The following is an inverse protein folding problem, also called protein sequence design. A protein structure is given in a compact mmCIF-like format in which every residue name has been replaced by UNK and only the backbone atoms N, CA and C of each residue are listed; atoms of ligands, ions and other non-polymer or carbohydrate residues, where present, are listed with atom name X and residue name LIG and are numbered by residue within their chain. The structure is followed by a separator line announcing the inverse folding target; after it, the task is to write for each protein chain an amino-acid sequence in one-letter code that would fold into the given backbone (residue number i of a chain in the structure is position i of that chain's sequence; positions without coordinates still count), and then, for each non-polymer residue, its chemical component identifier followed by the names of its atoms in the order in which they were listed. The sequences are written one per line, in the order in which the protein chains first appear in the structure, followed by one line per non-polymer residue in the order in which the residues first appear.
data_IF_343613914690
#
_entry.id   IF_343613914690
#
_cell.length_a   1.000
_cell.length_b   1.000
_cell.length_c   1.000
_cell.angle_alpha   90.00
_cell.angle_beta   90.00
_cell.angle_gamma   90.00
#
_symmetry.space_group_name_H-M   'P 1'
#
loop_
_entity.id
_entity.type
_entity.pdbx_description
1 polymer ?
#
# COMPACT_ATOMS: atom_id res chain seq x y z
N UNK A 1 34.22 15.78 -57.02
CA UNK A 1 34.04 14.46 -57.69
C UNK A 1 35.36 13.70 -57.51
N UNK A 2 35.08 12.25 -56.96
CA UNK A 2 34.19 11.80 -55.59
C UNK A 2 34.62 10.62 -54.77
N UNK A 3 34.55 10.73 -54.06
CA UNK A 3 33.66 11.01 -53.02
C UNK A 3 34.24 10.64 -51.34
N UNK A 4 33.52 10.77 -50.27
CA UNK A 4 34.35 10.28 -49.06
C UNK A 4 33.56 9.20 -48.54
N UNK A 5 34.10 7.80 -48.39
CA UNK A 5 33.16 6.79 -48.10
C UNK A 5 33.29 6.65 -46.46
N UNK A 6 31.45 6.98 -46.14
CA UNK A 6 31.40 6.89 -44.57
C UNK A 6 31.47 5.12 -44.12
N UNK A 7 32.61 5.23 -43.23
CA UNK A 7 32.86 3.69 -42.17
C UNK A 7 31.52 3.67 -42.06
N UNK A 8 30.95 2.28 -42.62
CA UNK A 8 29.89 1.58 -41.95
C UNK A 8 29.60 1.32 -40.29
N UNK A 9 28.58 1.11 -39.62
CA UNK A 9 28.36 1.86 -38.26
C UNK A 9 28.30 0.09 -37.68
N UNK A 10 29.50 -0.03 -37.21
CA UNK A 10 29.62 -1.19 -36.50
C UNK A 10 29.19 -0.53 -35.09
N UNK A 11 28.08 -1.07 -35.15
CA UNK A 11 27.46 -0.64 -33.68
C UNK A 11 26.90 -1.99 -33.68
N UNK A 12 27.78 -2.97 -33.04
CA UNK A 12 27.29 -4.35 -32.44
C UNK A 12 26.25 -4.32 -31.16
N UNK A 13 25.06 -4.82 -32.42
CA UNK A 13 24.02 -5.20 -31.64
C UNK A 13 23.73 -6.22 -30.63
N UNK A 14 23.92 -6.07 -29.95
CA UNK A 14 23.91 -6.56 -28.59
C UNK A 14 22.57 -8.05 -28.48
N UNK A 15 22.96 -8.42 -28.99
CA UNK A 15 21.77 -9.71 -29.40
C UNK A 15 21.40 -10.02 -27.73
N UNK A 16 20.81 -9.45 -27.04
CA UNK A 16 20.07 -9.67 -25.83
C UNK A 16 19.31 -11.30 -25.70
N UNK A 17 20.14 -12.15 -25.87
CA UNK A 17 18.91 -13.16 -26.24
C UNK A 17 18.41 -13.61 -24.55
N UNK A 18 17.50 -13.06 -24.20
CA UNK A 18 16.74 -13.55 -22.80
C UNK A 18 16.21 -12.06 -22.58
N UNK A 19 14.67 -11.97 -23.36
CA UNK A 19 13.72 -11.10 -23.13
C UNK A 19 12.47 -11.87 -24.12
N UNK A 20 12.38 -13.21 -23.76
CA UNK A 20 11.15 -13.48 -23.67
C UNK A 20 10.08 -12.87 -23.09
N UNK A 21 10.29 -12.35 -21.82
CA UNK A 21 9.69 -11.54 -20.92
C UNK A 21 9.03 -10.65 -21.93
N UNK A 22 7.35 -9.98 -22.02
CA UNK A 22 6.74 -9.14 -22.71
C UNK A 22 7.53 -7.56 -21.26
N UNK A 23 7.48 -6.61 -22.31
CA UNK A 23 7.32 -5.12 -21.39
C UNK A 23 6.42 -4.80 -20.57
N UNK A 24 6.53 -4.33 -19.48
CA UNK A 24 5.78 -3.65 -18.78
C UNK A 24 4.45 -2.68 -19.06
N UNK A 25 3.46 -2.87 -19.39
CA UNK A 25 2.65 -1.90 -20.01
C UNK A 25 1.98 -0.64 -19.16
N UNK A 26 2.22 0.43 -20.39
CA UNK A 26 1.70 1.47 -19.37
C UNK A 26 0.32 1.73 -20.24
N UNK A 27 -0.64 1.66 -19.08
CA UNK A 27 -2.16 1.42 -18.89
C UNK A 27 -2.27 3.18 -18.53
N UNK A 28 -3.64 3.49 -18.87
CA UNK A 28 -4.32 4.58 -18.41
C UNK A 28 -5.02 4.58 -17.80
N UNK A 29 -5.23 4.95 -16.84
CA UNK A 29 -6.11 4.58 -15.76
C UNK A 29 -7.21 6.35 -15.54
N UNK A 30 -7.85 6.42 -15.23
CA UNK A 30 -9.07 7.86 -14.75
C UNK A 30 -9.56 7.61 -13.26
N UNK A 31 -9.46 8.12 -12.75
CA UNK A 31 -9.96 8.28 -10.94
C UNK A 31 -11.39 9.35 -11.33
N UNK A 32 -12.20 9.46 -10.52
CA UNK A 32 -13.70 9.98 -10.44
C UNK A 32 -13.70 10.15 -8.50
N UNK A 33 -14.04 11.47 -8.29
CA UNK A 33 -14.37 11.98 -7.10
C UNK A 33 -14.52 11.04 -6.33
N UNK A 34 -15.94 10.46 -6.99
CA UNK A 34 -16.62 9.81 -5.55
C UNK A 34 -16.07 8.52 -5.50
N UNK A 35 -15.26 7.74 -6.32
CA UNK A 35 -14.59 6.58 -6.27
C UNK A 35 -13.52 7.21 -5.41
N UNK A 36 -12.83 8.08 -5.46
CA UNK A 36 -11.79 8.43 -4.36
C UNK A 36 -12.53 9.13 -2.86
N UNK A 37 -13.55 9.47 -3.11
CA UNK A 37 -14.68 9.55 -1.25
C UNK A 37 -15.00 8.27 -1.03
N UNK A 38 -15.43 7.38 -1.62
CA UNK A 38 -15.49 5.96 -1.37
C UNK A 38 -14.15 5.43 -0.25
N UNK A 39 -12.73 5.52 -0.96
CA UNK A 39 -11.90 5.03 -0.59
C UNK A 39 -11.56 6.29 0.65
N UNK A 40 -11.27 7.22 0.50
CA UNK A 40 -10.36 7.93 1.48
C UNK A 40 -11.82 8.73 2.75
N UNK A 41 -12.82 8.77 2.14
CA UNK A 41 -14.27 9.86 3.62
C UNK A 41 -14.31 9.05 5.28
N UNK A 42 -14.17 7.50 5.34
CA UNK A 42 -14.37 6.97 6.51
C UNK A 42 -12.75 7.20 7.35
N UNK A 43 -11.76 7.45 6.72
CA UNK A 43 -10.32 7.70 7.41
C UNK A 43 -10.56 9.50 7.37
N UNK A 44 -10.88 10.45 6.52
CA UNK A 44 -10.66 11.52 6.97
C UNK A 44 -11.50 11.96 7.83
N UNK A 45 -12.97 11.52 8.00
CA UNK A 45 -13.67 11.93 8.89
C UNK A 45 -13.63 11.11 10.14
N UNK A 46 -12.15 10.39 10.67
CA UNK A 46 -11.79 10.09 11.76
C UNK A 46 -10.62 10.81 12.13
N UNK A 47 -9.88 11.44 11.38
CA UNK A 47 -9.02 12.62 11.55
C UNK A 47 -8.66 13.48 12.17
N UNK A 48 -8.20 14.13 13.22
CA UNK A 48 -8.35 15.13 14.59
C UNK A 48 -9.42 14.75 15.71
N UNK A 49 -9.99 13.48 15.59
CA UNK A 49 -11.13 13.50 16.67
C UNK A 49 -10.48 12.96 17.94
N UNK A 50 -9.57 11.86 17.55
CA UNK A 50 -8.65 10.99 18.54
C UNK A 50 -7.19 10.59 18.99
N UNK A 51 -6.01 10.87 19.75
CA UNK A 51 -4.74 10.43 19.58
C UNK A 51 -4.46 9.29 19.55
N UNK A 52 -5.87 8.24 20.19
CA UNK A 52 -5.96 6.87 19.68
C UNK A 52 -5.75 6.33 18.53
N UNK A 53 -7.26 6.88 17.55
CA UNK A 53 -7.75 6.73 16.26
C UNK A 53 -6.29 7.00 15.77
N UNK A 54 -5.34 8.04 15.57
CA UNK A 54 -4.25 8.31 14.81
C UNK A 54 -3.60 7.13 14.29
N UNK A 55 -2.72 6.48 15.91
CA UNK A 55 -2.37 5.37 15.17
C UNK A 55 -2.89 4.04 14.12
N UNK A 56 -3.72 3.83 14.63
CA UNK A 56 -4.93 3.13 13.63
C UNK A 56 -4.88 3.22 12.09
N UNK A 57 -5.18 4.98 12.53
CA UNK A 57 -5.51 5.93 11.28
C UNK A 57 -3.86 6.02 10.27
N UNK A 58 -2.81 5.70 10.61
CA UNK A 58 -1.83 5.37 9.77
C UNK A 58 -1.35 4.67 8.09
N UNK A 59 -1.53 3.46 8.89
CA UNK A 59 -1.30 2.57 8.00
C UNK A 59 -3.27 2.14 7.10
N UNK A 60 -4.01 2.80 7.67
CA UNK A 60 -5.23 2.62 6.81
C UNK A 60 -5.11 3.92 5.41
N UNK A 61 -4.44 4.98 6.10
CA UNK A 61 -4.43 6.27 4.72
C UNK A 61 -2.97 6.03 3.96
N UNK A 62 -2.17 5.30 4.49
CA UNK A 62 -1.30 5.09 3.75
C UNK A 62 -1.22 4.05 2.71
N UNK A 63 -2.43 2.99 2.67
CA UNK A 63 -2.80 2.33 1.53
C UNK A 63 -3.54 2.69 0.58
N UNK A 64 -4.46 4.48 0.83
CA UNK A 64 -5.44 5.31 -0.17
C UNK A 64 -4.40 6.21 -0.38
N UNK A 65 -3.60 6.95 0.38
CA UNK A 65 -2.54 8.31 0.70
C UNK A 65 -1.75 7.89 -1.03
N UNK A 66 -2.26 8.70 -2.03
CA UNK A 66 -1.58 8.37 -3.54
C UNK A 66 -2.53 9.44 -4.59
N UNK A 67 -1.19 10.19 -5.43
CA UNK A 67 -1.70 11.38 -5.99
C UNK A 67 -3.01 11.32 -7.07
N UNK A 68 -3.66 10.20 -7.26
CA UNK A 68 -4.51 10.32 -8.33
C UNK A 68 -5.81 10.59 -7.37
N UNK A 69 -5.71 9.74 -5.97
CA UNK A 69 -7.04 10.23 -5.04
C UNK A 69 -6.79 11.56 -4.51
N UNK A 70 -5.88 11.71 -4.12
CA UNK A 70 -5.59 13.27 -3.79
C UNK A 70 -5.51 14.39 -4.74
N UNK A 71 -5.51 14.25 -5.93
CA UNK A 71 -6.21 14.84 -7.13
C UNK A 71 -7.44 15.78 -7.10
N UNK A 72 -8.33 14.35 -6.83
CA UNK A 72 -10.08 14.30 -6.98
C UNK A 72 -10.66 14.85 -5.95
N UNK A 73 -9.77 14.98 -4.62
CA UNK A 73 -10.79 15.03 -3.39
C UNK A 73 -11.37 16.50 -3.67
N UNK A 74 -12.28 17.09 -2.95
CA UNK A 74 -12.53 18.11 -2.73
C UNK A 74 -11.51 19.36 -1.46
N UNK A 75 -11.36 20.66 -1.57
CA UNK A 75 -10.12 20.65 -0.95
C UNK A 75 -10.19 21.12 0.33
N UNK A 76 -11.93 20.73 1.25
CA UNK A 76 -12.17 20.88 2.50
C UNK A 76 -11.63 19.63 2.66
N UNK A 77 -11.34 18.44 2.49
CA UNK A 77 -10.68 17.02 2.43
C UNK A 77 -9.11 16.87 2.45
N UNK A 78 -8.69 17.99 1.74
CA UNK A 78 -7.33 17.58 1.52
C UNK A 78 -6.86 19.38 2.59
N UNK A 79 -7.37 19.97 2.70
CA UNK A 79 -6.93 20.78 4.63
C UNK A 79 -7.02 19.86 5.27
N UNK A 80 -7.80 19.46 5.69
CA UNK A 80 -8.20 18.16 6.66
C UNK A 80 -6.53 17.08 6.60
N UNK A 81 -6.77 16.94 5.36
CA UNK A 81 -5.55 15.84 5.31
C UNK A 81 -4.28 16.10 5.29
N UNK A 82 -4.03 17.54 4.81
CA UNK A 82 -2.78 18.29 4.96
C UNK A 82 -2.21 18.48 6.48
N UNK A 83 -3.08 19.26 6.94
CA UNK A 83 -3.17 19.14 9.05
C UNK A 83 -2.44 18.15 9.23
N UNK A 84 -3.23 16.94 8.79
CA UNK A 84 -2.72 15.40 9.56
C UNK A 84 -1.28 15.35 9.26
N UNK A 85 -0.95 15.17 8.11
CA UNK A 85 -0.12 14.93 7.24
C UNK A 85 0.73 15.71 7.43
N UNK A 86 1.29 17.04 8.37
CA UNK A 86 2.19 17.59 9.03
C UNK A 86 2.67 16.89 10.31
N UNK A 87 1.75 16.28 11.03
CA UNK A 87 2.14 15.46 12.33
C UNK A 87 2.98 14.03 11.79
N UNK A 88 2.47 13.44 10.66
CA UNK A 88 2.23 12.06 10.53
C UNK A 88 3.44 12.14 9.37
N UNK A 89 3.31 12.47 7.80
CA UNK A 89 3.69 12.31 7.22
C UNK A 89 4.55 13.46 6.12
N UNK A 90 5.68 14.02 6.48
CA UNK A 90 6.05 15.52 5.65
C UNK A 90 6.16 15.38 4.51
N UNK A 91 6.73 13.96 3.31
CA UNK A 91 6.32 14.16 2.09
C UNK A 91 5.18 14.43 1.62
N UNK A 92 4.27 13.78 1.89
CA UNK A 92 3.10 13.82 1.22
C UNK A 92 1.88 15.27 1.70
N UNK A 93 2.54 16.13 2.84
CA UNK A 93 2.33 17.27 3.03
C UNK A 93 2.71 18.54 1.78
N UNK A 94 4.20 17.88 1.47
CA UNK A 94 4.88 19.06 0.53
C UNK A 94 3.87 18.86 -0.64
N UNK A 95 3.97 17.53 -1.06
CA UNK A 95 3.04 17.42 -2.02
C UNK A 95 1.57 17.71 -2.12
N UNK A 96 1.04 17.53 -1.27
CA UNK A 96 -0.45 18.25 -1.22
C UNK A 96 -0.64 19.49 -1.25
N UNK A 97 0.62 20.23 -0.85
CA UNK A 97 0.63 21.79 -1.07
C UNK A 97 0.45 22.42 -2.63
N UNK A 98 1.03 21.65 -3.32
CA UNK A 98 1.27 22.11 -4.56
C UNK A 98 -0.29 22.08 -5.50
N UNK A 99 -1.21 21.27 -4.88
CA UNK A 99 -2.47 20.83 -5.35
C UNK A 99 -3.36 21.06 -4.36
N UNK A 100 -3.73 22.04 -3.11
CA UNK A 100 -4.58 21.95 -2.10
C UNK A 100 -5.66 22.79 -2.49
N UNK A 101 -5.80 23.24 -3.15
CA UNK A 101 -7.03 24.85 -3.81
C UNK A 101 -7.36 24.05 -5.13
N UNK A 102 -6.73 22.86 -5.95
CA UNK A 102 -7.48 22.31 -7.00
C UNK A 102 -8.91 21.59 -6.45
N UNK A 103 -9.80 21.73 -7.46
CA UNK A 103 -11.33 21.55 -7.47
C UNK A 103 -11.35 20.97 -8.86
N UNK A 104 -11.01 19.50 -8.95
CA UNK A 104 -11.27 18.68 -10.51
C UNK A 104 -11.86 17.73 -9.62
N UNK A 105 -12.91 16.96 -10.70
CA UNK A 105 -13.76 15.71 -10.42
C UNK A 105 -13.13 14.49 -10.86
N UNK A 106 -12.38 14.56 -11.95
CA UNK A 106 -11.94 13.57 -12.57
C UNK A 106 -10.48 13.83 -12.81
N UNK A 107 -9.47 12.94 -12.87
CA UNK A 107 -8.55 12.80 -13.01
C UNK A 107 -7.54 11.58 -14.15
N UNK A 108 -7.01 11.77 -14.76
CA UNK A 108 -6.46 11.13 -15.81
C UNK A 108 -4.58 10.53 -15.79
N UNK A 109 -4.47 9.40 -15.81
CA UNK A 109 -3.27 9.07 -15.15
C UNK A 109 -2.65 7.62 -15.62
N UNK A 110 -1.23 7.46 -16.00
CA UNK A 110 -0.80 6.39 -16.46
C UNK A 110 0.10 5.50 -15.22
N UNK A 111 -0.16 4.41 -15.42
CA UNK A 111 0.13 2.96 -14.66
C UNK A 111 1.11 2.18 -15.49
N UNK A 112 2.56 2.21 -14.92
CA UNK A 112 2.95 0.99 -15.36
C UNK A 112 2.67 -0.26 -14.42
N UNK A 113 1.89 -1.32 -15.20
CA UNK A 113 1.67 -2.25 -15.05
C UNK A 113 2.53 -3.56 -15.45
N UNK A 114 3.42 -3.82 -13.83
CA UNK A 114 4.33 -5.03 -14.77
C UNK A 114 3.81 -6.32 -15.30
N UNK A 115 4.08 -6.49 -16.23
CA UNK A 115 3.38 -7.66 -17.06
C UNK A 115 4.75 -8.93 -16.21
N UNK A 116 5.69 -9.09 -15.97
CA UNK A 116 6.25 -9.84 -15.46
C UNK A 116 6.67 -10.18 -13.73
N UNK A 117 6.37 -11.78 -13.69
CA UNK A 117 6.00 -12.13 -12.26
C UNK A 117 7.72 -11.32 -11.11
N UNK A 118 8.75 -11.03 -12.11
CA UNK A 118 9.66 -10.82 -11.35
C UNK A 118 9.41 -9.21 -11.22
N UNK A 119 8.65 -8.12 -11.80
CA UNK A 119 8.96 -6.86 -11.80
C UNK A 119 7.63 -6.82 -10.97
N UNK A 120 6.51 -7.72 -10.57
CA UNK A 120 5.91 -7.56 -9.34
C UNK A 120 6.60 -7.01 -8.21
N UNK A 121 5.51 -6.24 -7.21
CA UNK A 121 6.28 -6.01 -5.96
C UNK A 121 6.42 -7.02 -5.32
N UNK A 122 6.77 -7.56 -4.39
CA UNK A 122 7.10 -8.57 -3.07
C UNK A 122 6.59 -8.18 -2.29
N UNK A 123 5.19 -8.22 -1.95
CA UNK A 123 4.03 -6.98 -1.23
C UNK A 123 3.57 -8.51 -0.38
N UNK A 124 3.39 -8.03 1.06
CA UNK A 124 2.74 -8.94 1.66
C UNK A 124 3.85 -9.55 2.65
N UNK A 125 3.35 -10.35 4.49
CA UNK A 125 4.38 -10.51 5.42
C UNK A 125 5.20 -11.35 4.75
N UNK A 126 6.01 -11.43 4.98
CA UNK A 126 7.52 -12.82 4.95
C UNK A 126 7.60 -12.98 3.50
N UNK A 127 7.46 -11.61 2.60
CA UNK A 127 7.51 -12.21 0.59
C UNK A 127 9.14 -11.81 0.92
N UNK A 128 9.69 -11.21 1.73
CA UNK A 128 11.58 -11.55 1.35
C UNK A 128 11.80 -12.63 1.84
N UNK A 129 10.74 -13.71 2.60
CA UNK A 129 11.53 -15.18 3.00
C UNK A 129 11.22 -16.00 1.48
N UNK A 130 10.41 -15.03 0.73
CA UNK A 130 10.20 -16.63 -0.12
C UNK A 130 10.89 -15.92 -1.15
N UNK A 131 11.59 -14.59 -1.28
CA UNK A 131 13.11 -14.92 -2.24
C UNK A 131 14.11 -15.24 -2.11
N UNK A 132 14.24 -15.97 -0.71
CA UNK A 132 15.32 -16.69 -0.42
C UNK A 132 15.03 -18.50 -1.09
N UNK A 133 13.75 -18.90 -0.84
CA UNK A 133 13.14 -19.86 -1.88
C UNK A 133 13.39 -20.01 -2.83
N UNK A 134 12.94 -19.34 -3.92
CA UNK A 134 12.88 -19.00 -5.75
C UNK A 134 14.53 -18.49 -6.06
N UNK A 135 14.90 -18.03 -4.83
CA UNK A 135 17.23 -18.04 -4.86
C UNK A 135 17.34 -19.34 -5.30
N UNK A 136 17.05 -20.09 -3.77
CA UNK A 136 17.28 -21.64 -4.05
C UNK A 136 16.91 -22.52 -5.00
N UNK A 137 15.97 -22.09 -5.80
CA UNK A 137 15.64 -22.93 -7.56
C UNK A 137 16.18 -22.43 -8.24
N UNK A 138 17.19 -21.09 -8.29
CA UNK A 138 17.99 -21.02 -9.58
C UNK A 138 18.94 -22.23 -9.67
N UNK A 139 19.64 -22.72 -9.03
CA UNK A 139 20.94 -23.78 -9.62
C UNK A 139 20.21 -25.01 -10.40
N UNK A 140 18.37 -25.06 -10.46
CA UNK A 140 18.12 -25.88 -10.97
C UNK A 140 18.07 -25.88 -12.78
N UNK A 141 17.84 -24.45 -13.11
CA UNK A 141 18.45 -24.13 -14.12
C UNK A 141 19.28 -24.69 -15.32
N UNK A 142 20.67 -25.37 -14.06
CA UNK A 142 22.05 -25.20 -14.55
C UNK A 142 21.97 -27.22 -15.41
N UNK A 143 21.18 -27.94 -15.09
CA UNK A 143 21.25 -29.01 -15.51
C UNK A 143 21.46 -30.02 -14.62
N UNK A 144 21.10 -29.93 -13.07
CA UNK A 144 22.17 -30.52 -11.98
C UNK A 144 21.83 -32.44 -11.96
N UNK A 145 22.48 -33.01 -11.57
CA UNK A 145 22.04 -34.53 -11.19
C UNK A 145 21.10 -34.50 -10.56
N UNK A 146 20.33 -35.61 -10.86
CA UNK A 146 18.95 -35.57 -9.76
C UNK A 146 19.06 -35.95 -8.41
N UNK A 147 20.16 -36.30 -7.70
CA UNK A 147 20.23 -36.21 -6.29
C UNK A 147 20.14 -35.28 -5.91
N UNK A 148 20.85 -33.76 -6.50
CA UNK A 148 20.89 -32.45 -6.02
C UNK A 148 19.58 -32.25 -6.56
N UNK A 149 19.09 -32.06 -7.24
CA UNK A 149 17.67 -31.42 -7.64
C UNK A 149 16.88 -32.16 -6.83
N UNK A 150 16.73 -33.14 -6.20
CA UNK A 150 15.76 -33.57 -5.52
C UNK A 150 16.04 -33.23 -3.79
N UNK A 151 17.20 -33.12 -3.85
CA UNK A 151 17.51 -32.14 -2.19
C UNK A 151 17.36 -31.00 -2.29
N UNK A 152 17.69 -30.13 -3.43
CA UNK A 152 16.82 -28.83 -3.65
C UNK A 152 15.52 -28.59 -3.52
N UNK A 153 14.93 -29.14 -4.32
CA UNK A 153 12.73 -29.44 -4.36
C UNK A 153 12.95 -29.72 -3.20
N UNK A 154 12.86 -30.83 -2.22
CA UNK A 154 13.01 -30.98 -0.80
C UNK A 154 13.46 -29.85 0.39
N UNK A 155 14.56 -29.01 0.34
CA UNK A 155 14.58 -27.99 1.27
C UNK A 155 13.72 -26.75 0.86
N UNK A 156 13.21 -26.45 -0.57
CA UNK A 156 12.28 -25.74 -0.66
C UNK A 156 11.10 -26.13 -0.54
N UNK A 157 10.49 -27.29 -0.62
CA UNK A 157 9.31 -27.50 -0.47
C UNK A 157 8.90 -27.44 0.97
N UNK A 158 10.08 -28.03 1.75
CA UNK A 158 10.06 -27.88 3.56
C UNK A 158 9.62 -26.55 3.74
N UNK A 159 10.76 -25.35 3.66
CA UNK A 159 10.49 -23.96 3.54
C UNK A 159 9.46 -23.20 3.55
N UNK A 160 9.00 -23.56 2.57
CA UNK A 160 7.69 -22.78 2.01
C UNK A 160 6.18 -23.40 2.53
N UNK A 161 6.61 -24.82 2.96
CA UNK A 161 5.19 -25.34 4.30
C UNK A 161 5.59 -24.50 5.48
N UNK A 162 6.77 -24.96 6.23
CA UNK A 162 6.68 -23.73 7.08
C UNK A 162 6.40 -22.56 7.29
N UNK A 163 7.13 -21.89 5.98
CA UNK A 163 6.51 -20.25 5.84
C UNK A 163 4.67 -20.29 5.93
N UNK A 164 4.31 -21.10 5.21
CA UNK A 164 2.36 -21.34 5.15
C UNK A 164 2.16 -21.15 6.53
N UNK A 165 2.77 -21.86 7.43
CA UNK A 165 2.39 -22.33 8.25
C UNK A 165 2.21 -20.88 9.62
N UNK A 166 3.60 -20.48 9.53
CA UNK A 166 4.02 -19.37 10.39
C UNK A 166 3.00 -18.16 9.63
N UNK A 167 2.97 -18.21 8.02
CA UNK A 167 2.25 -16.86 7.68
C UNK A 167 0.48 -16.82 8.26
N UNK A 168 0.07 -18.16 8.43
CA UNK A 168 -1.49 -18.70 8.98
C UNK A 168 -1.42 -18.47 10.04
N UNK A 169 -0.36 -18.47 10.95
CA UNK A 169 -0.53 -18.08 12.37
C UNK A 169 -0.32 -16.59 12.87
N UNK A 170 0.79 -15.52 12.03
CA UNK A 170 0.66 -14.40 11.96
C UNK A 170 -0.70 -13.35 11.65
N UNK A 171 -1.36 -14.06 10.41
CA UNK A 171 -2.44 -13.23 10.06
C UNK A 171 -3.46 -13.48 10.63
N UNK A 172 -3.94 -15.29 11.62
CA UNK A 172 -4.89 -14.80 12.68
C UNK A 172 -4.90 -14.42 13.78
N UNK A 173 -2.93 -13.82 14.38
CA UNK A 173 -2.30 -12.87 15.15
C UNK A 173 -3.00 -11.47 15.19
N UNK A 174 -2.99 -11.26 13.99
CA UNK A 174 -3.22 -9.70 13.27
C UNK A 174 -4.48 -9.37 12.90
N UNK A 175 -5.30 -10.31 12.99
CA UNK A 175 -6.97 -10.60 12.90
C UNK A 175 -7.25 -10.27 14.40
N UNK A 176 -6.57 -10.88 15.12
CA UNK A 176 -7.53 -10.89 16.62
C UNK A 176 -6.72 -9.27 16.96
N UNK A 177 -5.68 -8.95 16.89
CA UNK A 177 -5.02 -7.44 17.28
C UNK A 177 -6.21 -6.40 16.82
N UNK A 178 -6.09 -6.40 15.58
CA UNK A 178 -7.51 -5.51 14.57
C UNK A 178 -8.82 -5.50 15.38
N UNK A 179 -9.57 -6.53 15.71
CA UNK A 179 -10.29 -7.04 16.62
C UNK A 179 -11.03 -6.57 18.34
N UNK A 180 -9.60 -6.63 18.64
CA UNK A 180 -9.14 -6.22 19.64
C UNK A 180 -9.14 -4.49 19.74
N UNK A 181 -8.48 -4.02 18.91
CA UNK A 181 -8.54 -2.71 18.79
C UNK A 181 -9.97 -2.11 18.52
N UNK A 182 -10.83 -2.62 17.65
CA UNK A 182 -12.21 -2.17 17.60
C UNK A 182 -13.25 -2.36 18.76
N UNK A 183 -12.88 -3.66 19.27
CA UNK A 183 -13.53 -3.53 20.72
C UNK A 183 -13.09 -2.47 21.84
N UNK A 184 -11.72 -2.11 21.47
CA UNK A 184 -11.07 -1.06 22.96
C UNK A 184 -12.29 0.23 22.34
N UNK A 185 -12.13 0.48 20.87
CA UNK A 185 -13.21 1.60 20.44
C UNK A 185 -14.30 1.70 20.48
N UNK A 186 -15.03 0.57 20.62
CA UNK A 186 -16.50 0.67 21.13
C UNK A 186 -16.55 0.64 22.21
N UNK A 187 -15.54 -0.11 23.36
CA UNK A 187 -15.90 0.51 25.04
C UNK A 187 -15.37 1.50 25.44
N UNK A 188 -14.49 2.50 24.75
CA UNK A 188 -13.92 3.90 25.02
C UNK A 188 -14.87 4.73 24.88
N UNK A 189 -15.61 4.78 23.26
CA UNK A 189 -17.20 5.11 22.89
C UNK A 189 -18.53 4.62 23.94
N UNK A 190 -18.46 4.13 24.64
CA UNK A 190 -19.77 3.49 25.63
C UNK A 190 -19.29 4.32 27.16
N UNK A 191 -18.48 4.00 27.49
CA UNK A 191 -17.55 4.63 28.77
C UNK A 191 -17.85 6.31 28.40
N UNK A 192 -17.37 6.99 27.56
CA UNK A 192 -17.45 8.61 27.01
C UNK A 192 -19.41 8.30 26.89
N UNK A 193 -20.07 7.89 26.42
CA UNK A 193 -21.23 8.20 26.54
C UNK A 193 -21.90 7.97 28.04
N UNK A 194 -21.48 7.12 28.43
CA UNK A 194 -21.88 6.84 29.62
C UNK A 194 -21.56 7.95 30.49
N UNK A 195 -20.81 8.41 30.37
CA UNK A 195 -19.93 9.56 31.41
C UNK A 195 -20.63 10.95 31.13
N UNK A 196 -21.01 11.10 29.51
CA UNK A 196 -21.73 12.36 29.11
C UNK A 196 -23.38 12.05 29.84
N UNK A 197 -24.12 11.26 29.51
CA UNK A 197 -25.43 11.03 30.12
C UNK A 197 -25.23 11.37 31.67
N UNK A 198 -24.66 10.82 32.41
CA UNK A 198 -24.44 10.74 33.89
C UNK A 198 -24.21 12.70 34.41
N UNK A 199 -23.67 13.27 33.07
CA UNK A 199 -23.55 14.77 33.53
C UNK A 199 -23.93 15.82 33.10
N UNK A 200 -24.79 15.11 32.59
CA UNK A 200 -26.46 15.90 31.86
C UNK A 200 -27.51 15.65 33.11
N UNK A 201 -27.60 13.98 33.51
CA UNK A 201 -28.67 14.07 34.84
C UNK A 201 -28.45 14.91 36.16
N UNK A 202 -27.24 15.07 36.22
CA UNK A 202 -26.94 15.75 37.26
C UNK A 202 -26.59 17.67 37.00
N UNK A 203 -26.76 17.83 36.16
CA UNK A 203 -26.84 19.17 35.46
C UNK A 203 -28.56 19.42 35.21
N UNK A 204 -29.22 18.53 35.10
CA UNK A 204 -30.82 18.73 35.55
C UNK A 204 -31.40 18.89 37.33
N UNK A 205 -30.67 18.04 38.03
CA UNK A 205 -30.94 18.06 39.05
C UNK A 205 -30.38 19.17 39.74
N UNK A 206 -29.39 19.80 39.22
CA UNK A 206 -28.96 21.04 39.68
C UNK A 206 -29.68 22.12 38.98
N UNK A 207 -30.34 22.04 38.58
CA UNK A 207 -31.39 23.52 37.59
C UNK A 207 -32.58 23.15 38.28
N UNK A 208 -33.20 22.16 39.38
CA UNK A 208 -34.46 21.63 39.38
C UNK A 208 -34.45 22.16 40.89
N UNK A 209 -33.50 22.49 41.63
CA UNK A 209 -33.58 23.32 43.21
C UNK A 209 -33.26 24.36 42.98
#
# INVERSE_FOLDING_TARGET
MSEPSINQQDTESVFSVDSFDPAPTLVQKTITREEALEQASENIAKMGKSKFVDKLLKPAVSKWLTEPILRVLPPEMKYTLHTWCLSHDPLWFNKLSEFIDEDISKWEYTVEVPNRRKDMAWCGLGADILCFYVADLKPLRKGLPELERREIVNKVRRGVALFADFHDEKMKAMEREAHGLVQQEREAMEIERSAFSAAFELQNEAIAD
#
